data_IF_672903344875
#
_entry.id   IF_672903344875
#
_cell.length_a   1.000
_cell.length_b   1.000
_cell.length_c   1.000
_cell.angle_alpha   90.00
_cell.angle_beta   90.00
_cell.angle_gamma   90.00
#
_symmetry.space_group_name_H-M   'P 1'
#
loop_
_entity.id
_entity.type
_entity.pdbx_description
1 polymer ?
#
# COMPACT_ATOMS: atom_id res chain seq x y z
N UNK A 1 24.11 1.36 -11.76
CA UNK A 1 24.18 0.89 -12.80
C UNK A 1 23.16 1.68 -13.68
N UNK A 2 23.94 2.07 -14.88
CA UNK A 2 23.64 3.46 -15.88
C UNK A 2 23.08 2.81 -16.85
N UNK A 3 22.60 1.55 -17.60
CA UNK A 3 22.24 1.01 -18.81
C UNK A 3 21.20 0.38 -18.40
N UNK A 4 19.88 0.07 -18.96
CA UNK A 4 18.68 -0.82 -19.47
C UNK A 4 17.25 -0.06 -19.02
N UNK A 5 16.90 0.59 -18.07
CA UNK A 5 15.58 1.36 -17.85
C UNK A 5 14.77 2.89 -17.95
N UNK A 6 15.76 3.30 -19.23
CA UNK A 6 14.62 4.68 -19.45
C UNK A 6 13.83 4.24 -20.42
N UNK A 7 12.40 3.95 -19.85
CA UNK A 7 11.23 3.91 -20.42
C UNK A 7 10.68 5.05 -21.38
N UNK A 8 10.42 5.03 -22.80
CA UNK A 8 10.08 6.22 -23.24
C UNK A 8 8.87 6.96 -23.03
N UNK A 9 8.10 5.60 -22.33
CA UNK A 9 6.11 6.48 -21.25
C UNK A 9 6.30 5.69 -20.23
N UNK A 10 5.09 6.13 -19.59
CA UNK A 10 5.00 5.46 -18.07
C UNK A 10 4.26 4.07 -18.62
N UNK A 11 2.98 3.99 -19.57
CA UNK A 11 2.11 3.22 -19.76
C UNK A 11 3.57 1.77 -19.25
N UNK A 12 4.33 0.72 -20.41
CA UNK A 12 5.12 0.05 -19.76
C UNK A 12 5.80 -0.46 -18.47
N UNK A 13 5.90 0.87 -17.66
CA UNK A 13 5.90 0.73 -16.55
C UNK A 13 4.53 0.20 -15.63
N UNK A 14 3.48 0.81 -15.81
CA UNK A 14 1.69 -0.32 -15.29
C UNK A 14 2.22 -1.52 -15.85
N UNK A 15 1.86 -1.48 -17.17
CA UNK A 15 2.67 -3.18 -17.51
C UNK A 15 3.26 -4.04 -16.81
N UNK A 16 4.50 -3.62 -16.58
CA UNK A 16 5.06 -4.54 -15.89
C UNK A 16 4.66 -4.76 -14.04
N UNK A 17 4.23 -3.10 -13.87
CA UNK A 17 3.98 -3.27 -12.17
C UNK A 17 2.27 -4.26 -12.26
N UNK A 18 1.71 -4.66 -13.36
CA UNK A 18 0.84 -5.53 -13.49
C UNK A 18 1.44 -7.04 -13.39
N UNK A 19 2.31 -7.15 -14.17
CA UNK A 19 3.23 -8.41 -14.50
C UNK A 19 3.79 -9.42 -13.51
N UNK A 20 4.54 -7.95 -12.71
CA UNK A 20 4.66 -8.75 -10.90
C UNK A 20 3.86 -8.73 -9.96
N UNK A 21 2.64 -7.94 -10.36
CA UNK A 21 1.35 -8.67 -9.26
C UNK A 21 1.15 -9.65 -9.60
N UNK A 22 0.61 -9.93 -10.78
CA UNK A 22 0.20 -11.57 -11.30
C UNK A 22 1.08 -12.21 -10.83
N UNK A 23 2.63 -12.22 -11.59
CA UNK A 23 3.62 -13.24 -10.71
C UNK A 23 3.60 -13.74 -8.99
N UNK A 24 3.70 -12.38 -8.36
CA UNK A 24 3.40 -12.31 -6.62
C UNK A 24 1.91 -13.46 -6.31
N UNK A 25 1.09 -13.27 -6.88
CA UNK A 25 0.10 -14.26 -6.73
C UNK A 25 0.20 -15.79 -6.82
N UNK A 26 0.58 -15.86 -8.38
CA UNK A 26 0.95 -17.23 -8.58
C UNK A 26 2.24 -18.07 -7.50
N UNK A 27 3.05 -17.16 -7.12
CA UNK A 27 3.67 -17.53 -5.85
C UNK A 27 2.91 -17.69 -5.09
N UNK A 28 2.22 -17.12 -4.46
CA UNK A 28 1.56 -17.39 -3.13
C UNK A 28 0.34 -18.42 -3.34
N UNK A 29 0.03 -18.69 -4.73
CA UNK A 29 -1.14 -19.90 -4.37
C UNK A 29 0.21 -21.02 -4.44
N UNK A 30 0.93 -20.80 -5.22
CA UNK A 30 1.82 -22.69 -5.21
C UNK A 30 2.38 -22.48 -4.00
N UNK A 31 2.65 -22.01 -3.19
CA UNK A 31 3.24 -21.61 -1.50
C UNK A 31 1.92 -22.60 -0.61
N UNK A 32 0.86 -21.86 -1.17
CA UNK A 32 -0.53 -22.44 -0.45
C UNK A 32 -0.57 -24.17 -0.53
N UNK A 33 -0.39 -24.26 -1.47
CA UNK A 33 -0.31 -25.99 -2.23
C UNK A 33 0.57 -26.85 -2.10
N UNK A 34 2.02 -26.11 -1.53
CA UNK A 34 3.40 -26.95 -1.06
C UNK A 34 3.88 -27.52 -1.98
N UNK A 35 3.31 -26.78 -3.58
CA UNK A 35 4.36 -26.70 -4.77
C UNK A 35 4.58 -25.51 -5.34
N UNK A 36 5.24 -24.73 -4.62
CA UNK A 36 6.60 -23.15 -4.76
C UNK A 36 7.32 -23.86 -4.38
N UNK A 37 8.51 -22.82 -4.90
CA UNK A 37 9.80 -22.57 -4.09
C UNK A 37 9.62 -22.06 -2.82
N UNK A 38 9.97 -22.25 -1.54
CA UNK A 38 9.93 -21.49 -0.79
C UNK A 38 10.30 -19.98 -0.64
N UNK A 39 11.30 -19.72 -1.43
CA UNK A 39 12.04 -18.22 -1.58
C UNK A 39 10.96 -17.34 -3.09
N UNK A 40 10.32 -17.89 -3.58
CA UNK A 40 9.30 -17.52 -4.51
C UNK A 40 8.74 -16.21 -4.09
N UNK A 41 8.33 -16.33 -2.96
CA UNK A 41 6.96 -14.99 -2.92
C UNK A 41 7.82 -14.12 -2.50
N UNK A 42 8.97 -14.14 -1.44
CA UNK A 42 10.02 -13.31 -1.59
C UNK A 42 10.38 -12.59 -2.44
N UNK A 43 10.92 -13.09 -3.46
CA UNK A 43 11.63 -12.95 -4.64
C UNK A 43 10.58 -11.97 -6.05
N UNK A 44 9.26 -12.43 -5.68
CA UNK A 44 8.12 -11.62 -6.43
C UNK A 44 7.39 -10.47 -5.48
N UNK A 45 8.20 -10.45 -4.20
CA UNK A 45 7.64 -9.33 -3.70
C UNK A 45 8.59 -8.09 -3.91
N UNK A 46 9.79 -9.00 -3.44
CA UNK A 46 11.21 -8.03 -4.11
C UNK A 46 10.80 -7.29 -5.69
N UNK A 47 10.43 -7.85 -6.29
CA UNK A 47 10.64 -7.56 -7.70
C UNK A 47 9.29 -6.39 -8.23
N UNK A 48 8.20 -6.63 -7.08
CA UNK A 48 6.84 -6.00 -7.32
C UNK A 48 7.23 -4.71 -6.09
N UNK A 49 7.87 -4.37 -5.52
CA UNK A 49 8.46 -3.16 -4.80
C UNK A 49 9.38 -2.53 -5.72
N UNK A 50 10.14 -3.02 -6.48
CA UNK A 50 11.03 -2.37 -7.05
C UNK A 50 10.50 -1.70 -8.16
N UNK A 51 9.57 -1.97 -9.25
CA UNK A 51 9.05 -1.56 -10.19
C UNK A 51 7.81 -0.92 -9.41
N UNK A 52 7.23 -0.69 -7.86
CA UNK A 52 6.61 0.41 -7.35
C UNK A 52 8.10 2.07 -7.56
N UNK A 53 9.22 1.28 -7.16
CA UNK A 53 10.02 2.46 -6.80
C UNK A 53 10.24 2.83 -8.28
N UNK A 54 10.96 2.10 -9.20
CA UNK A 54 11.08 2.86 -10.60
C UNK A 54 9.50 3.54 -11.09
N UNK A 55 8.85 3.04 -10.88
CA UNK A 55 7.32 4.18 -11.11
C UNK A 55 7.46 5.27 -10.62
N UNK A 56 7.48 5.54 -9.29
CA UNK A 56 7.85 6.60 -8.34
C UNK A 56 8.96 7.72 -9.13
N UNK A 57 10.10 6.77 -9.78
CA UNK A 57 11.33 7.41 -10.39
C UNK A 57 10.87 8.24 -11.73
N UNK A 58 10.39 7.69 -12.56
CA UNK A 58 9.61 7.55 -13.83
C UNK A 58 8.73 8.90 -13.49
N UNK A 59 7.72 9.19 -12.33
CA UNK A 59 6.87 10.14 -12.32
C UNK A 59 7.84 11.34 -11.29
N UNK A 60 8.90 10.85 -11.24
CA UNK A 60 9.98 12.51 -10.61
C UNK A 60 9.32 12.47 -9.35
N UNK A 61 8.90 11.03 -8.33
CA UNK A 61 8.44 11.70 -7.00
C UNK A 61 9.37 10.72 -6.25
N UNK A 62 9.76 11.29 -5.58
CA UNK A 62 11.14 10.10 -4.01
C UNK A 62 10.01 9.20 -3.41
N UNK A 63 10.28 8.21 -3.38
CA UNK A 63 9.13 7.22 -3.10
C UNK A 63 9.43 6.91 -1.50
N UNK A 64 10.47 7.19 -0.86
CA UNK A 64 10.60 7.64 0.97
C UNK A 64 9.74 8.14 0.71
N UNK A 65 9.80 9.70 0.21
CA UNK A 65 9.13 10.47 0.82
C UNK A 65 7.59 10.28 0.88
N UNK A 66 7.25 9.63 -0.10
CA UNK A 66 5.82 9.38 -0.70
C UNK A 66 5.10 8.36 0.18
N UNK A 67 6.14 7.17 1.03
CA UNK A 67 5.65 6.00 1.44
C UNK A 67 5.28 6.68 2.85
N UNK A 68 6.41 7.66 3.49
CA UNK A 68 6.67 8.23 4.79
C UNK A 68 5.53 9.24 4.92
N UNK A 69 4.86 10.19 3.84
CA UNK A 69 3.45 11.28 4.22
C UNK A 69 2.03 9.93 3.82
N UNK A 70 2.27 8.55 3.90
CA UNK A 70 1.62 7.83 3.69
C UNK A 70 1.23 7.01 5.21
N UNK A 71 2.42 6.57 5.62
CA UNK A 71 2.49 6.54 6.47
C UNK A 71 2.04 7.31 7.96
N UNK A 72 2.49 8.80 8.12
CA UNK A 72 1.90 10.20 8.57
C UNK A 72 0.57 9.58 8.71
N UNK A 73 -0.32 9.76 7.38
CA UNK A 73 -1.35 9.84 7.23
C UNK A 73 -2.34 8.64 7.94
N UNK A 74 -1.75 7.42 8.07
CA UNK A 74 -2.00 6.22 8.68
C UNK A 74 -2.04 6.21 10.22
N UNK A 75 -1.02 6.51 10.51
CA UNK A 75 -0.84 6.85 12.64
C UNK A 75 -2.02 8.00 12.36
N UNK A 76 -2.09 8.96 11.98
CA UNK A 76 -2.86 10.16 12.31
C UNK A 76 -4.47 10.14 12.20
N UNK A 77 -4.90 8.91 10.89
CA UNK A 77 -6.03 8.06 11.10
C UNK A 77 -6.40 7.34 12.27
N UNK A 78 -5.31 6.22 12.48
CA UNK A 78 -5.59 5.23 13.79
C UNK A 78 -6.04 6.03 14.81
N UNK A 79 -5.19 7.24 15.38
CA UNK A 79 -4.79 7.99 16.36
C UNK A 79 -6.83 8.97 16.40
N UNK A 80 -7.07 9.55 15.33
CA UNK A 80 -8.20 9.63 15.12
C UNK A 80 -9.84 8.86 15.21
N UNK A 81 -9.30 7.82 14.79
CA UNK A 81 -10.22 6.37 15.36
C UNK A 81 -10.51 6.25 16.49
N UNK A 82 -9.20 5.76 17.51
CA UNK A 82 -9.11 5.52 18.85
C UNK A 82 -9.80 6.34 19.65
N UNK A 83 -9.79 7.66 19.58
CA UNK A 83 -9.90 9.34 19.88
C UNK A 83 -11.53 9.17 19.82
N UNK A 84 -12.39 8.41 18.57
CA UNK A 84 -13.74 8.49 18.71
C UNK A 84 -14.50 7.47 19.31
N UNK A 85 -13.78 6.38 18.97
CA UNK A 85 -14.11 5.19 20.05
C UNK A 85 -14.24 5.39 21.82
N UNK A 86 -12.92 5.71 21.91
CA UNK A 86 -12.76 6.54 23.64
C UNK A 86 -14.11 7.31 23.65
N UNK A 87 -14.21 8.28 22.94
CA UNK A 87 -15.45 9.38 23.29
C UNK A 87 -17.12 8.75 23.21
N UNK A 88 -16.77 7.44 22.25
CA UNK A 88 -18.38 6.59 22.48
C UNK A 88 -18.48 5.35 23.71
N UNK A 89 -16.96 5.76 24.45
CA UNK A 89 -16.51 4.11 25.49
C UNK A 89 -16.67 2.86 25.12
N UNK A 90 -16.11 2.94 23.29
CA UNK A 90 -15.60 1.71 22.97
C UNK A 90 -14.35 1.49 22.97
N UNK A 91 -14.13 -0.25 23.20
CA UNK A 91 -12.94 -0.81 22.68
C UNK A 91 -12.35 -1.21 21.40
N UNK A 92 -11.33 -0.30 21.21
CA UNK A 92 -11.27 -1.02 19.73
C UNK A 92 -10.86 -2.33 19.53
N UNK A 93 -9.96 -2.97 20.72
CA UNK A 93 -9.66 -4.70 20.45
C UNK A 93 -11.06 -5.33 20.58
N UNK A 94 -12.06 -4.49 21.14
CA UNK A 94 -13.63 -5.24 21.05
C UNK A 94 -14.44 -5.19 19.88
N UNK A 95 -13.90 -4.29 19.02
CA UNK A 95 -14.84 -3.69 17.85
C UNK A 95 -14.57 -4.90 16.08
N UNK A 96 -15.53 -4.72 15.76
CA UNK A 96 -15.81 -5.79 14.20
C UNK A 96 -15.05 -5.03 13.44
N UNK A 97 -14.17 -5.56 12.58
CA UNK A 97 -13.12 -4.85 11.24
C UNK A 97 -14.66 -3.91 10.32
N UNK A 98 -15.64 -4.61 10.44
CA UNK A 98 -16.54 -3.56 9.50
C UNK A 98 -17.08 -2.19 10.24
N UNK A 99 -17.04 -2.44 11.60
CA UNK A 99 -16.69 -1.32 12.47
C UNK A 99 -15.96 -0.26 12.70
N UNK A 100 -14.43 -0.82 12.52
CA UNK A 100 -13.16 0.16 12.25
C UNK A 100 -13.19 0.66 11.17
N UNK A 101 -13.75 -0.09 9.71
CA UNK A 101 -14.21 0.40 8.72
C UNK A 101 -14.95 1.55 8.27
N UNK A 102 -16.09 1.65 9.09
CA UNK A 102 -17.38 2.50 9.12
C UNK A 102 -16.39 3.86 9.76
N UNK A 103 -15.63 4.07 11.12
CA UNK A 103 -15.43 4.98 11.80
C UNK A 103 -14.26 5.67 10.83
N UNK A 104 -13.26 4.55 10.26
CA UNK A 104 -12.16 4.91 9.08
C UNK A 104 -12.78 5.81 8.31
N UNK A 105 -13.67 5.43 7.27
CA UNK A 105 -13.93 6.15 6.52
C UNK A 105 -14.86 7.49 6.71
N UNK A 106 -15.68 7.71 7.99
CA UNK A 106 -15.84 9.00 8.38
C UNK A 106 -14.53 9.62 8.87
N UNK A 107 -13.30 9.09 9.53
CA UNK A 107 -12.22 10.05 9.65
C UNK A 107 -11.82 10.64 8.66
N UNK A 108 -11.57 9.37 7.73
CA UNK A 108 -11.15 9.88 6.06
C UNK A 108 -11.85 11.09 5.24
N UNK A 109 -13.27 11.30 5.59
CA UNK A 109 -14.11 12.02 5.09
C UNK A 109 -13.81 13.39 5.83
N UNK A 110 -13.69 13.77 6.71
CA UNK A 110 -13.37 14.71 7.58
C UNK A 110 -11.70 15.13 7.80
N UNK A 111 -10.87 14.84 6.73
CA UNK A 111 -9.50 15.10 6.55
C UNK A 111 -9.33 15.63 5.30
N UNK A 112 -10.54 15.02 4.46
CA UNK A 112 -10.65 15.58 3.02
C UNK A 112 -11.42 17.07 2.83
N UNK A 113 -12.32 17.20 3.88
CA UNK A 113 -13.01 18.69 4.19
C UNK A 113 -12.22 19.61 4.57
N UNK A 114 -10.81 19.09 4.96
CA UNK A 114 -10.26 20.57 5.79
C UNK A 114 -8.88 20.88 5.31
N UNK A 115 -8.75 20.57 3.74
CA UNK A 115 -7.26 20.24 2.77
C UNK A 115 -8.27 21.81 1.72
N UNK A 116 -9.20 21.70 1.99
CA UNK A 116 -10.01 22.51 0.11
C UNK A 116 -10.21 23.57 1.21
N UNK A 117 -9.63 24.03 1.85
CA UNK A 117 -9.35 25.91 1.97
C UNK A 117 -8.21 26.40 2.50
#
# INVERSE_FOLDING_TARGET
ARHGFDWPDVGPVFDKLHEEIDELKEAWEAAQTGAGDPDAVEDELGDLLFVCVNLARFMKVNPEQALNRTNHKFDARFRAIERVLEREGRDMDEESLEALDAVWQAVKGVERGENEH
#
